data_IF_772110698801
#
_entry.id   IF_772110698801
#
_cell.length_a   1.000
_cell.length_b   1.000
_cell.length_c   1.000
_cell.angle_alpha   90.00
_cell.angle_beta   90.00
_cell.angle_gamma   90.00
#
_symmetry.space_group_name_H-M   'P 1'
#
loop_
_entity.id
_entity.type
_entity.pdbx_description
1 polymer ?
#
# COMPACT_ATOMS: atom_id res chain seq x y z
N UNK A 1 -7.40 25.97 -2.41
CA UNK A 1 -7.16 24.99 -3.06
C UNK A 1 -7.70 23.18 -2.80
N UNK A 2 -8.82 22.68 -3.31
CA UNK A 2 -8.87 21.10 -3.01
C UNK A 2 -7.39 20.12 -2.76
N UNK A 3 -7.55 19.41 -2.04
CA UNK A 3 -6.23 18.60 -1.98
C UNK A 3 -6.72 17.60 -2.73
N UNK A 4 -5.51 17.15 -3.90
CA UNK A 4 -5.54 15.99 -4.68
C UNK A 4 -5.38 14.69 -4.13
N UNK A 5 -6.04 13.39 -4.55
CA UNK A 5 -5.73 12.29 -4.05
C UNK A 5 -4.73 11.76 -5.14
N UNK A 6 -3.33 11.00 -4.55
CA UNK A 6 -2.66 10.73 -5.46
C UNK A 6 -2.08 8.75 -4.95
N UNK A 7 -3.08 8.09 -5.33
CA UNK A 7 -2.07 6.43 -5.37
C UNK A 7 -0.59 6.20 -5.43
N UNK A 8 -0.11 5.53 -4.94
CA UNK A 8 1.44 5.39 -5.21
C UNK A 8 1.35 3.85 -4.54
N UNK A 9 1.86 3.50 -5.82
CA UNK A 9 1.62 1.96 -5.64
C UNK A 9 3.08 1.56 -6.31
N UNK A 10 4.04 0.92 -4.86
CA UNK A 10 5.56 0.44 -4.90
C UNK A 10 4.97 -1.35 -5.25
N UNK A 11 5.62 -1.38 -6.41
CA UNK A 11 5.68 -2.47 -7.11
C UNK A 11 7.13 -2.97 -7.43
N UNK A 12 8.36 -2.49 -7.13
CA UNK A 12 9.65 -2.85 -7.62
C UNK A 12 9.91 -4.08 -6.82
N UNK A 13 9.59 -4.81 -6.19
CA UNK A 13 10.09 -6.07 -5.30
C UNK A 13 9.98 -6.82 -6.29
N UNK A 14 10.91 -7.99 -6.15
CA UNK A 14 10.78 -9.54 -6.58
C UNK A 14 9.91 -10.32 -6.12
N UNK A 15 9.10 -10.85 -5.00
CA UNK A 15 8.64 -11.30 -4.82
C UNK A 15 8.74 -12.58 -4.70
N UNK A 16 9.82 -12.70 -4.12
CA UNK A 16 10.45 -14.15 -3.87
C UNK A 16 9.88 -15.45 -3.16
N UNK A 17 9.04 -15.11 -1.99
CA UNK A 17 8.63 -15.77 -0.95
C UNK A 17 7.33 -16.18 -2.01
N UNK A 18 6.95 -16.21 -3.25
CA UNK A 18 6.08 -16.36 -3.79
C UNK A 18 5.78 -17.50 -4.78
N UNK A 19 7.21 -18.21 -4.60
CA UNK A 19 7.79 -19.36 -5.35
C UNK A 19 7.67 -19.24 -6.61
N UNK A 20 6.76 -18.25 -7.74
CA UNK A 20 6.15 -18.76 -9.18
C UNK A 20 7.17 -18.56 -10.80
N UNK A 21 8.62 -18.41 -9.62
CA UNK A 21 9.50 -17.74 -10.97
C UNK A 21 9.28 -16.32 -11.52
N UNK A 22 8.62 -15.87 -11.16
CA UNK A 22 8.09 -14.47 -11.15
C UNK A 22 7.83 -13.55 -10.38
N UNK A 23 7.77 -12.28 -10.25
CA UNK A 23 7.51 -11.46 -8.89
C UNK A 23 5.88 -11.53 -9.08
N UNK A 24 5.56 -11.35 -7.57
CA UNK A 24 3.96 -11.86 -7.81
C UNK A 24 2.90 -10.74 -8.27
N UNK A 25 3.34 -9.67 -8.33
CA UNK A 25 2.55 -8.53 -8.89
C UNK A 25 2.11 -8.94 -10.36
N UNK A 26 3.18 -9.70 -11.19
CA UNK A 26 2.88 -9.74 -12.61
C UNK A 26 2.12 -11.35 -12.68
N UNK A 27 1.54 -12.24 -11.31
CA UNK A 27 0.92 -13.31 -11.33
C UNK A 27 -0.63 -13.22 -11.76
N UNK A 28 -0.97 -13.81 -12.96
CA UNK A 28 -1.68 -13.56 -13.18
C UNK A 28 -3.09 -14.11 -12.86
N UNK A 29 -4.51 -13.30 -12.60
CA UNK A 29 -5.50 -13.87 -11.82
C UNK A 29 -6.94 -13.15 -12.87
N UNK A 30 -7.83 -14.45 -13.22
CA UNK A 30 -8.39 -14.17 -14.22
C UNK A 30 -8.53 -13.20 -15.15
N UNK A 31 -7.29 -13.22 -16.10
CA UNK A 31 -6.54 -12.72 -17.09
C UNK A 31 -6.39 -11.34 -16.89
N UNK A 32 -5.75 -10.97 -15.85
CA UNK A 32 -5.41 -9.58 -15.37
C UNK A 32 -4.23 -10.42 -14.95
N UNK A 33 -2.98 -8.87 -14.35
CA UNK A 33 -1.64 -9.42 -13.42
C UNK A 33 -2.47 -8.47 -12.23
N UNK A 34 -2.03 -9.17 -11.21
CA UNK A 34 -2.24 -8.78 -9.95
C UNK A 34 -2.44 -7.27 -9.66
N UNK A 35 -0.75 -6.21 -10.28
CA UNK A 35 -0.98 -5.28 -10.44
C UNK A 35 -2.10 -4.50 -11.01
N UNK A 36 -2.51 -4.90 -12.58
CA UNK A 36 -3.55 -4.95 -12.52
C UNK A 36 -4.58 -4.56 -12.31
N UNK A 37 -4.86 -5.14 -11.49
CA UNK A 37 -6.36 -5.72 -10.81
C UNK A 37 -6.25 -4.18 -9.85
N UNK A 38 -5.09 -3.99 -9.12
CA UNK A 38 -4.80 -2.96 -7.75
C UNK A 38 -4.72 -1.78 -8.51
N UNK A 39 -3.93 -1.40 -9.52
CA UNK A 39 -4.50 -0.08 -10.59
C UNK A 39 -5.98 0.02 -10.84
N UNK A 40 -6.49 -0.73 -11.42
CA UNK A 40 -8.29 -0.78 -11.96
C UNK A 40 -8.97 -0.08 -10.38
N UNK A 41 -8.72 -0.64 -9.38
CA UNK A 41 -9.61 0.12 -8.28
C UNK A 41 -9.22 1.27 -8.33
N UNK A 42 -8.05 2.12 -8.56
CA UNK A 42 -7.75 3.55 -7.91
C UNK A 42 -8.17 4.23 -9.65
N UNK A 43 -8.03 3.87 -10.42
CA UNK A 43 -8.40 4.36 -11.92
C UNK A 43 -9.94 4.52 -11.77
N UNK A 44 -11.14 2.88 -11.75
CA UNK A 44 -12.23 3.44 -11.37
C UNK A 44 -12.97 4.54 -10.14
N UNK A 45 -11.69 4.79 -9.17
CA UNK A 45 -12.84 5.74 -8.21
C UNK A 45 -12.43 7.24 -8.46
N UNK A 46 -13.79 7.68 -8.05
CA UNK A 46 -13.83 9.15 -8.89
C UNK A 46 -13.01 10.32 -7.87
N UNK A 47 -12.79 10.05 -6.43
CA UNK A 47 -11.88 11.13 -5.78
C UNK A 47 -10.14 10.19 -6.21
N UNK A 48 -9.84 9.75 -7.05
CA UNK A 48 -8.47 9.58 -7.34
C UNK A 48 -8.04 10.59 -8.74
N UNK A 49 -7.16 11.26 -8.29
CA UNK A 49 -6.95 12.44 -9.47
C UNK A 49 -5.15 11.38 -10.25
N UNK A 50 -4.69 10.73 -9.61
CA UNK A 50 -3.38 10.57 -10.14
C UNK A 50 -2.71 9.03 -9.78
N UNK A 51 -2.15 8.27 -10.29
CA UNK A 51 -2.01 6.53 -10.25
C UNK A 51 -0.21 6.53 -10.58
N UNK A 52 0.43 6.90 -9.43
CA UNK A 52 1.78 6.21 -9.81
C UNK A 52 2.51 5.00 -9.63
N UNK A 53 2.62 4.57 -10.21
CA UNK A 53 3.25 3.16 -10.43
C UNK A 53 5.05 2.97 -10.36
N UNK A 54 5.46 2.62 -8.95
CA UNK A 54 6.71 2.77 -8.92
C UNK A 54 7.40 1.24 -8.96
N UNK A 55 8.10 0.71 -10.08
CA UNK A 55 8.52 -0.25 -10.69
C UNK A 55 10.39 -0.30 -10.36
N UNK A 56 10.62 -1.42 -10.69
CA UNK A 56 12.11 -1.29 -10.70
C UNK A 56 12.90 -0.37 -11.85
N UNK A 57 13.72 0.28 -11.89
CA UNK A 57 14.80 0.34 -13.13
C UNK A 57 15.06 -0.50 -14.48
N UNK A 58 15.04 -2.18 -13.88
CA UNK A 58 15.59 -3.05 -14.76
C UNK A 58 13.83 -3.71 -15.48
N UNK A 59 13.19 -3.06 -14.59
CA UNK A 59 11.56 -3.73 -15.05
C UNK A 59 10.89 -3.45 -16.52
N UNK A 60 11.66 -4.80 -17.14
CA UNK A 60 10.93 -4.75 -18.79
C UNK A 60 9.45 -4.99 -19.28
N UNK A 61 9.02 -5.77 -17.87
CA UNK A 61 7.80 -6.54 -17.90
C UNK A 61 6.42 -5.68 -17.80
N UNK A 62 6.58 -4.68 -16.99
CA UNK A 62 5.10 -4.08 -16.56
C UNK A 62 4.86 -2.78 -17.99
N UNK A 63 4.07 -3.07 -18.72
CA UNK A 63 3.43 -2.20 -19.85
C UNK A 63 1.88 -1.86 -19.06
N UNK A 64 1.83 -0.27 -19.07
CA UNK A 64 0.55 0.30 -19.33
C UNK A 64 -0.25 0.52 -19.91
N UNK A 65 -1.03 -0.21 -19.70
CA UNK A 65 -2.92 0.26 -21.37
C UNK A 65 -2.46 1.96 -20.59
N UNK A 66 -2.40 2.77 -21.72
CA UNK A 66 -2.48 4.11 -21.36
C UNK A 66 -3.60 4.44 -20.69
N UNK A 67 -3.60 5.18 -19.57
CA UNK A 67 -4.66 5.67 -18.97
C UNK A 67 -4.46 7.48 -18.75
N UNK A 68 -5.32 7.95 -18.88
CA UNK A 68 -5.25 9.39 -18.07
C UNK A 68 -4.38 9.82 -16.67
N UNK A 69 -5.07 8.92 -16.04
CA UNK A 69 -4.54 8.56 -14.78
C UNK A 69 -3.15 7.88 -14.11
N UNK A 70 -2.85 7.40 -14.81
CA UNK A 70 -1.55 6.51 -14.59
C UNK A 70 -0.33 6.81 -14.70
N UNK A 71 0.55 7.05 -14.12
CA UNK A 71 1.94 7.16 -15.01
C UNK A 71 2.99 5.91 -13.80
N UNK A 72 3.66 5.86 -14.85
CA UNK A 72 5.21 4.99 -14.73
C UNK A 72 6.37 5.28 -14.34
N UNK A 73 6.64 4.99 -13.26
CA UNK A 73 7.85 5.76 -12.81
C UNK A 73 9.31 4.38 -12.58
N UNK A 74 10.22 4.52 -13.14
CA UNK A 74 10.95 3.47 -12.94
C UNK A 74 12.43 3.73 -12.09
N UNK A 75 11.98 4.40 -10.96
CA UNK A 75 12.94 4.69 -9.22
C UNK A 75 12.50 3.45 -8.56
N UNK A 76 12.12 2.33 -8.50
CA UNK A 76 12.27 1.38 -7.45
C UNK A 76 13.52 1.84 -6.46
N UNK A 77 13.74 1.34 -5.77
CA UNK A 77 14.89 0.86 -4.55
C UNK A 77 15.01 -0.56 -3.79
N UNK A 78 15.99 -1.01 -3.52
CA UNK A 78 16.00 -2.10 -2.94
C UNK A 78 15.05 -2.38 -1.58
N UNK A 79 14.46 -1.50 -0.81
CA UNK A 79 13.25 -1.91 0.07
C UNK A 79 12.24 -1.24 -0.66
N UNK A 80 10.92 -1.60 0.07
CA UNK A 80 9.74 -0.91 -0.02
C UNK A 80 9.82 0.37 0.17
N UNK A 81 10.00 0.42 1.60
CA UNK A 81 10.11 2.07 2.52
C UNK A 81 11.15 3.20 0.95
N UNK A 82 12.35 2.47 0.65
CA UNK A 82 13.04 3.33 -0.40
C UNK A 82 12.25 3.58 -1.60
N UNK A 83 11.45 2.63 -2.11
CA UNK A 83 10.98 2.33 -3.54
C UNK A 83 9.69 3.58 -3.22
N UNK A 84 9.17 3.48 -2.13
CA UNK A 84 8.07 4.75 -1.82
C UNK A 84 8.79 5.98 -1.52
N UNK A 85 9.63 6.31 -0.74
CA UNK A 85 10.53 7.60 -0.54
C UNK A 85 11.30 8.02 -1.95
N UNK A 86 11.31 6.79 -3.24
CA UNK A 86 11.68 7.31 -4.60
C UNK A 86 10.65 7.79 -5.54
N UNK A 87 9.43 7.15 -5.28
CA UNK A 87 8.05 7.43 -5.91
C UNK A 87 7.42 9.40 -5.57
N UNK A 88 7.63 9.27 -3.93
CA UNK A 88 7.14 10.23 -3.41
C UNK A 88 8.47 11.71 -3.82
N UNK A 89 9.66 11.27 -4.34
CA UNK A 89 10.80 12.51 -4.30
C UNK A 89 9.83 12.95 -5.51
N UNK A 90 10.33 11.87 -6.57
CA UNK A 90 10.16 11.96 -8.21
C UNK A 90 8.38 12.80 -8.66
N UNK A 91 7.58 12.50 -7.66
CA UNK A 91 6.03 12.94 -7.65
C UNK A 91 6.43 14.63 -7.13
N UNK A 92 7.26 15.13 -6.30
CA UNK A 92 7.55 16.35 -6.61
C UNK A 92 8.51 17.02 -7.37
N UNK A 93 9.64 16.38 -7.68
CA UNK A 93 10.54 16.99 -8.32
C UNK A 93 10.13 17.17 -9.72
N UNK A 94 8.84 16.41 -10.08
CA UNK A 94 8.16 16.94 -11.42
C UNK A 94 6.72 17.71 -11.27
N UNK A 95 6.59 17.91 -10.31
CA UNK A 95 5.59 18.67 -10.28
C UNK A 95 4.24 18.13 -9.99
N UNK A 96 4.15 16.85 -9.98
CA UNK A 96 2.93 16.03 -10.51
C UNK A 96 2.35 15.80 -8.90
N UNK A 97 2.65 16.27 -7.48
CA UNK A 97 2.44 16.03 -6.47
C UNK A 97 2.74 17.71 -5.30
N UNK A 98 1.89 18.30 -5.06
CA UNK A 98 2.29 19.64 -4.10
C UNK A 98 2.48 18.78 -2.82
N UNK A 99 3.00 19.97 -1.68
CA UNK A 99 3.03 19.30 -0.57
C UNK A 99 2.15 19.61 0.17
N UNK A 100 0.62 19.54 -0.18
CA UNK A 100 -0.72 19.90 1.00
C UNK A 100 -1.80 18.43 -0.32
N UNK A 101 -1.23 17.76 -1.31
CA UNK A 101 -1.93 16.47 -1.57
C UNK A 101 -1.71 15.20 -0.86
N UNK A 102 -2.70 14.69 -1.13
CA UNK A 102 -2.36 13.44 -0.12
C UNK A 102 -2.04 12.28 -1.22
N UNK A 103 -0.85 11.86 -0.32
CA UNK A 103 -0.28 10.31 -1.08
C UNK A 103 -1.02 9.34 -0.50
N UNK A 104 -1.58 8.43 -1.22
CA UNK A 104 -2.37 7.30 -1.00
C UNK A 104 -1.70 5.85 -0.92
N UNK A 105 -0.60 5.72 -0.28
CA UNK A 105 0.44 4.60 -0.83
C UNK A 105 -0.48 3.07 -0.85
N UNK A 106 0.04 2.27 -1.51
CA UNK A 106 -1.35 0.91 -1.46
C UNK A 106 0.15 -0.14 -1.98
N UNK A 107 0.05 -1.58 -1.31
CA UNK A 107 0.89 -2.37 -1.56
C UNK A 107 0.15 -3.51 -3.02
N UNK A 108 0.79 -3.26 -4.17
CA UNK A 108 0.66 -3.86 -5.47
C UNK A 108 0.16 -5.10 -5.12
N UNK A 109 0.20 -5.68 -4.23
CA UNK A 109 -0.26 -7.42 -3.85
C UNK A 109 -1.92 -7.54 -3.21
N UNK A 110 -2.41 -6.15 -2.92
CA UNK A 110 -3.68 -6.35 -2.12
C UNK A 110 -5.00 -5.17 -3.70
N UNK A 111 -5.40 -6.58 -4.18
CA UNK A 111 -5.83 -6.61 -5.76
C UNK A 111 -7.83 -6.46 -4.99
N UNK A 112 -8.07 -6.54 -4.22
CA UNK A 112 -9.41 -7.29 -3.48
C UNK A 112 -9.79 -5.69 -3.06
N UNK A 113 -9.10 -4.71 -2.40
CA UNK A 113 -9.47 -3.34 -1.95
C UNK A 113 -10.75 -3.09 -2.27
N UNK A 114 -11.95 -3.06 -1.23
CA UNK A 114 -13.31 -2.42 -2.12
C UNK A 114 -13.79 -0.89 -2.07
N UNK A 115 -14.44 -0.45 -2.54
CA UNK A 115 -14.40 0.94 -3.17
C UNK A 115 -14.64 1.40 -1.75
N UNK A 116 -15.80 1.10 -0.90
CA UNK A 116 -16.07 1.82 0.17
C UNK A 116 -15.06 2.13 0.92
N UNK A 117 -14.21 1.09 1.65
CA UNK A 117 -13.07 0.89 2.03
C UNK A 117 -11.77 2.10 1.57
N UNK A 118 -11.85 2.49 0.79
CA UNK A 118 -11.01 3.45 0.18
C UNK A 118 -11.51 5.09 0.22
N UNK A 119 -13.43 4.99 -0.24
CA UNK A 119 -13.57 5.80 0.32
C UNK A 119 -13.73 6.47 1.64
N UNK A 120 -13.96 5.73 2.64
CA UNK A 120 -13.99 5.61 4.27
C UNK A 120 -12.45 6.73 4.12
N UNK A 121 -11.20 5.93 4.45
CA UNK A 121 -9.84 6.13 4.16
C UNK A 121 -9.91 8.24 3.68
N UNK A 122 -10.45 8.08 2.59
CA UNK A 122 -10.27 9.60 1.85
C UNK A 122 -11.11 10.43 2.95
N UNK A 123 -12.52 10.46 2.93
CA UNK A 123 -13.19 10.92 3.67
C UNK A 123 -12.90 11.33 5.04
N UNK A 124 -12.66 10.12 6.09
CA UNK A 124 -12.23 10.27 7.28
C UNK A 124 -10.50 11.17 7.51
N UNK A 125 -9.64 10.74 6.95
CA UNK A 125 -8.52 11.41 7.01
C UNK A 125 -8.21 12.14 6.16
N UNK A 126 -8.76 12.48 4.96
CA UNK A 126 -7.97 13.39 3.72
C UNK A 126 -8.29 14.19 3.87
N UNK A 127 -8.71 15.14 5.06
CA UNK A 127 -8.35 16.45 5.19
C UNK A 127 -8.00 16.54 6.73
N UNK A 128 -7.17 15.62 7.30
CA UNK A 128 -6.63 15.86 8.03
C UNK A 128 -5.01 16.05 8.42
N UNK A 129 -4.39 16.23 9.32
CA UNK A 129 -3.19 16.92 9.78
C UNK A 129 -1.71 15.31 9.70
N UNK A 130 -2.73 14.75 10.10
CA UNK A 130 -1.66 12.94 11.23
C UNK A 130 -2.00 12.33 10.08
N UNK A 131 -3.05 12.00 8.94
CA UNK A 131 -3.34 11.17 8.21
C UNK A 131 -3.93 10.19 8.74
N UNK A 132 -4.44 9.06 7.90
CA UNK A 132 -4.97 7.73 8.27
C UNK A 132 -4.35 6.70 8.02
N UNK A 133 -4.35 5.25 8.29
CA UNK A 133 -3.99 3.92 7.75
C UNK A 133 -5.60 2.98 7.95
N UNK A 134 -5.95 2.33 6.62
CA UNK A 134 -7.08 1.02 6.56
C UNK A 134 -6.35 0.10 7.69
N UNK A 135 -7.31 -0.01 8.99
CA UNK A 135 -7.12 -1.32 9.50
C UNK A 135 -8.24 -1.96 10.05
N UNK A 136 -8.10 -3.25 10.63
CA UNK A 136 -8.79 -4.25 10.63
C UNK A 136 -8.36 -4.82 12.58
N UNK A 137 -9.85 -4.47 13.44
CA UNK A 137 -9.18 -5.31 14.62
C UNK A 137 -8.80 -6.83 14.31
N UNK A 138 -7.72 -7.33 15.59
CA UNK A 138 -7.04 -8.23 15.39
C UNK A 138 -8.36 -9.40 16.15
N UNK A 139 -9.08 -10.13 14.97
CA UNK A 139 -10.20 -11.11 15.50
C UNK A 139 -9.73 -12.23 16.29
N UNK A 140 -8.74 -12.84 15.72
CA UNK A 140 -8.04 -14.37 16.87
C UNK A 140 -7.06 -13.99 17.66
N UNK A 141 -7.02 -15.28 18.73
CA UNK A 141 -6.33 -15.44 19.62
C UNK A 141 -4.79 -15.22 19.56
N UNK A 142 -3.83 -14.35 19.96
CA UNK A 142 -2.58 -14.35 19.72
C UNK A 142 -1.81 -14.90 20.85
N UNK A 143 -0.77 -15.71 20.05
CA UNK A 143 0.22 -16.06 20.56
C UNK A 143 1.65 -15.71 20.36
N UNK A 144 2.56 -15.47 21.06
CA UNK A 144 3.97 -15.31 21.02
C UNK A 144 4.42 -16.84 21.30
N UNK A 145 5.27 -16.90 19.53
CA UNK A 145 6.21 -18.56 20.10
C UNK A 145 7.82 -18.05 20.48
N UNK A 146 7.69 -18.73 21.43
CA UNK A 146 9.68 -18.97 22.07
C UNK A 146 10.35 -19.52 20.42
N UNK A 147 11.72 -19.15 20.78
CA UNK A 147 12.87 -19.85 19.64
C UNK A 147 12.62 -21.28 19.08
N UNK A 148 11.56 -22.23 19.83
CA UNK A 148 11.42 -23.49 19.44
C UNK A 148 10.14 -23.87 18.79
N UNK A 149 9.35 -22.44 18.21
CA UNK A 149 7.96 -22.76 17.90
C UNK A 149 6.84 -23.12 19.02
N UNK A 150 7.29 -23.13 20.48
CA UNK A 150 6.32 -23.78 20.90
C UNK A 150 5.24 -22.51 21.63
N UNK A 151 4.13 -22.30 22.19
CA UNK A 151 3.61 -21.09 22.86
C UNK A 151 4.39 -20.49 24.07
N UNK A 152 5.04 -19.47 23.98
CA UNK A 152 5.86 -18.49 25.29
C UNK A 152 4.75 -18.06 25.69
N UNK A 153 3.81 -17.41 25.36
CA UNK A 153 2.66 -16.55 25.98
C UNK A 153 1.43 -16.37 25.11
N UNK A 154 0.08 -15.97 25.88
CA UNK A 154 -1.27 -15.29 24.71
C UNK A 154 -1.12 -13.52 25.02
N UNK A 155 -0.64 -13.39 24.27
CA UNK A 155 -0.88 -11.86 23.78
C UNK A 155 -2.56 -10.99 23.53
N UNK A 156 -2.81 -10.31 24.53
CA UNK A 156 -4.20 -9.84 25.03
C UNK A 156 -4.52 -8.94 23.54
N UNK A 157 -5.07 -9.32 23.14
CA UNK A 157 -5.69 -8.81 21.68
C UNK A 157 -6.11 -7.20 21.49
N UNK A 158 -6.71 -7.09 22.54
CA UNK A 158 -7.84 -6.02 23.41
C UNK A 158 -6.92 -4.34 22.50
N UNK A 159 -7.48 -3.96 21.74
CA UNK A 159 -6.57 -2.61 21.16
C UNK A 159 -5.89 -2.61 20.15
N UNK A 160 -5.91 -4.12 20.02
CA UNK A 160 -4.37 -4.70 18.80
C UNK A 160 -5.29 -4.40 17.31
N UNK A 161 -4.44 -4.14 15.98
CA UNK A 161 -5.33 -4.01 14.80
C UNK A 161 -4.36 -4.75 14.18
N UNK A 162 -4.72 -5.23 12.70
CA UNK A 162 -4.08 -5.25 11.75
C UNK A 162 -3.78 -4.20 10.68
N UNK A 163 -2.72 -3.67 10.44
CA UNK A 163 -2.56 -2.41 9.31
C UNK A 163 -2.96 -3.46 7.90
N UNK A 164 -3.38 -2.08 7.66
CA UNK A 164 -3.86 -2.37 5.69
C UNK A 164 -3.23 -1.17 5.19
N UNK A 165 -3.43 -1.23 3.89
CA UNK A 165 -3.24 -0.26 2.86
C UNK A 165 -4.15 0.29 1.77
N UNK A 166 -4.87 1.19 1.68
CA UNK A 166 -4.08 2.55 1.60
C UNK A 166 -3.96 2.33 2.65
N UNK A 167 -2.34 3.69 3.06
CA UNK A 167 -1.92 4.81 4.04
C UNK A 167 -2.10 6.10 3.50
N UNK A 168 -2.78 6.87 4.03
CA UNK A 168 -2.97 7.97 3.16
C UNK A 168 -2.46 9.18 4.02
N UNK A 169 -1.60 10.47 3.65
CA UNK A 169 -0.65 10.96 4.31
C UNK A 169 -0.52 12.36 3.49
N UNK A 170 -0.25 13.71 4.16
CA UNK A 170 0.14 14.76 3.14
C UNK A 170 1.40 14.17 2.51
N UNK A 171 1.44 15.15 1.03
CA UNK A 171 2.88 14.87 0.56
C UNK A 171 4.29 14.93 1.40
N UNK A 172 4.11 16.53 2.08
CA UNK A 172 4.89 16.74 2.98
C UNK A 172 5.18 16.18 4.01
N UNK A 173 4.19 15.69 4.48
CA UNK A 173 4.57 14.62 6.18
C UNK A 173 5.02 13.20 5.53
N UNK A 174 4.85 12.64 4.60
CA UNK A 174 5.35 11.64 4.50
C UNK A 174 6.82 11.81 3.32
N UNK A 175 6.75 13.09 2.96
CA UNK A 175 8.23 12.98 1.93
C UNK A 175 9.17 13.06 3.35
N UNK A 176 8.64 14.18 4.25
CA UNK A 176 9.70 14.47 5.84
C UNK A 176 9.97 12.77 6.54
N UNK A 177 9.17 11.95 6.63
CA UNK A 177 9.04 10.71 6.93
C UNK A 177 9.83 9.83 6.91
N UNK A 178 10.35 9.94 5.47
CA UNK A 178 10.68 9.13 4.63
C UNK A 178 12.53 9.59 4.34
N UNK A 179 12.47 11.14 4.36
CA UNK A 179 13.67 11.35 4.40
C UNK A 179 15.13 11.45 5.39
N UNK A 180 15.20 9.97 5.78
CA UNK A 180 16.33 9.62 6.80
C UNK A 180 17.02 8.75 5.89
N UNK A 181 17.90 8.95 6.63
CA UNK A 181 19.04 7.94 6.27
C UNK A 181 19.04 6.81 6.38
N UNK A 182 18.44 5.81 7.31
CA UNK A 182 17.98 4.30 7.88
C UNK A 182 16.93 4.33 7.72
N UNK A 183 16.30 3.26 6.92
CA UNK A 183 15.04 2.84 6.53
C UNK A 183 14.80 1.82 6.83
N UNK A 184 15.96 0.85 7.78
CA UNK A 184 15.47 -1.11 7.86
C UNK A 184 14.49 -0.96 8.84
N UNK A 185 14.03 -0.25 9.64
CA UNK A 185 13.12 -0.09 10.49
C UNK A 185 11.65 0.38 10.48
N UNK A 186 11.73 0.85 9.23
CA UNK A 186 10.57 1.09 8.50
C UNK A 186 9.86 0.18 7.94
N UNK A 187 8.21 -0.26 8.47
CA UNK A 187 7.55 -1.43 8.14
C UNK A 187 6.31 -1.10 7.05
N UNK A 188 5.98 0.13 7.75
CA UNK A 188 5.13 0.90 6.33
C UNK A 188 5.02 2.42 6.80
N UNK A 189 4.58 3.05 6.00
CA UNK A 189 4.06 4.45 6.13
C UNK A 189 3.66 5.31 7.50
N UNK A 190 3.25 4.52 8.16
CA UNK A 190 2.35 4.80 9.35
C UNK A 190 3.94 4.53 10.34
N UNK A 191 4.38 3.73 10.53
CA UNK A 191 5.83 3.56 11.15
C UNK A 191 6.81 4.76 10.80
N UNK A 192 6.71 5.22 9.90
CA UNK A 192 8.03 6.14 9.29
C UNK A 192 7.27 7.62 10.33
N UNK A 193 5.79 8.17 10.31
CA UNK A 193 5.36 8.95 10.71
C UNK A 193 5.08 9.05 11.90
N UNK A 194 5.05 8.01 12.53
CA UNK A 194 5.06 7.77 14.00
C UNK A 194 6.33 7.72 14.71
N UNK A 195 7.33 7.88 13.91
CA UNK A 195 8.70 7.77 14.34
C UNK A 195 8.94 9.75 14.59
N UNK A 196 8.34 10.58 13.50
CA UNK A 196 8.04 12.13 14.03
C UNK A 196 7.06 12.49 15.03
N UNK A 197 6.93 11.81 15.63
CA UNK A 197 5.60 12.24 16.80
C UNK A 197 4.18 12.27 16.44
N UNK A 198 3.63 12.05 15.22
CA UNK A 198 2.57 11.80 14.97
C UNK A 198 1.75 10.70 14.83
N UNK A 199 0.40 10.80 15.45
CA UNK A 199 -0.52 9.23 15.43
C UNK A 199 -1.57 9.35 14.20
N UNK A 200 -1.01 8.14 13.69
CA UNK A 200 -2.31 8.16 12.36
C UNK A 200 -3.65 7.94 12.83
N UNK A 201 -4.64 8.16 12.16
CA UNK A 201 -6.28 7.76 12.22
C UNK A 201 -6.23 6.33 12.14
N UNK A 202 -6.48 5.48 12.71
CA UNK A 202 -6.87 3.81 12.23
C UNK A 202 -8.50 4.02 11.85
N UNK A 203 -8.63 4.11 10.40
CA UNK A 203 -9.61 4.14 9.90
C UNK A 203 -10.43 2.63 9.72
N UNK A 204 -11.67 1.77 9.66
CA UNK A 204 -11.71 0.59 9.38
C UNK A 204 -11.52 0.16 7.72
N UNK A 205 -10.95 -0.85 7.94
CA UNK A 205 -10.84 -1.39 6.80
C UNK A 205 -11.77 -2.68 6.47
N UNK A 206 -11.06 -3.86 5.54
CA UNK A 206 -12.14 -4.30 5.43
C UNK A 206 -11.29 -5.90 5.03
N UNK A 207 -11.67 -7.30 5.56
CA UNK A 207 -10.92 -8.46 5.57
C UNK A 207 -10.97 -8.76 4.07
N UNK A 208 -11.37 -8.17 2.96
CA UNK A 208 -11.52 -8.69 1.54
C UNK A 208 -9.85 -7.67 1.28
N UNK A 209 -9.31 -6.73 1.82
CA UNK A 209 -8.39 -6.28 1.55
C UNK A 209 -6.97 -7.52 1.89
N UNK A 210 -7.23 -8.60 1.22
CA UNK A 210 -6.17 -9.15 1.70
C UNK A 210 -5.01 -9.43 0.60
N UNK A 211 -4.18 -9.13 1.45
CA UNK A 211 -2.93 -9.43 0.77
C UNK A 211 -1.99 -10.50 0.17
N UNK A 212 -1.89 -10.31 -1.28
CA UNK A 212 -1.40 -12.00 -1.70
C UNK A 212 0.03 -12.18 -1.41
N UNK A 213 0.35 -13.07 -0.34
CA UNK A 213 1.43 -13.17 0.27
C UNK A 213 2.38 -14.86 -0.36
N UNK A 214 1.18 -15.73 -0.25
CA UNK A 214 1.46 -17.08 0.09
C UNK A 214 0.67 -17.92 -1.14
N UNK A 215 1.17 -18.71 -2.10
CA UNK A 215 0.46 -19.46 -2.81
C UNK A 215 -1.10 -19.64 -2.95
N UNK A 216 -1.24 -20.04 -1.46
CA UNK A 216 -2.78 -20.39 -1.36
C UNK A 216 -3.26 -19.54 -1.24
N UNK A 217 -3.05 -17.89 -1.05
CA UNK A 217 -3.44 -17.23 -1.19
C UNK A 217 -4.73 -16.71 -2.15
N UNK A 218 -3.83 -17.26 -3.50
CA UNK A 218 -4.39 -17.28 -4.67
C UNK A 218 -6.08 -17.24 -5.22
N UNK A 219 -6.34 -18.49 -4.50
CA UNK A 219 -7.93 -19.27 -4.68
C UNK A 219 -8.88 -18.40 -3.63
N UNK A 220 -8.46 -17.65 -2.73
CA UNK A 220 -8.97 -16.61 -1.97
C UNK A 220 -9.23 -15.07 -2.73
N UNK A 221 -8.41 -14.60 -3.56
CA UNK A 221 -8.13 -14.01 -4.09
C UNK A 221 -8.56 -14.11 -5.71
N UNK A 222 -8.63 -15.01 -6.29
CA UNK A 222 -9.88 -15.44 -7.57
C UNK A 222 -11.18 -15.27 -6.97
N UNK A 223 -11.85 -15.63 -5.76
CA UNK A 223 -13.12 -15.53 -5.79
C UNK A 223 -13.47 -13.79 -5.21
N UNK A 224 -12.38 -13.68 -4.40
CA UNK A 224 -12.95 -12.30 -4.08
C UNK A 224 -13.04 -11.71 -5.41
N UNK A 225 -12.03 -11.19 -6.28
CA UNK A 225 -12.31 -10.75 -7.79
C UNK A 225 -13.32 -10.56 -8.56
N UNK A 226 -14.54 -12.09 -8.13
CA UNK A 226 -15.68 -12.07 -8.33
C UNK A 226 -16.66 -10.89 -8.04
N UNK A 227 -16.57 -10.65 -6.68
CA UNK A 227 -18.03 -9.98 -6.17
C UNK A 227 -17.31 -8.77 -5.67
N UNK A 228 -16.11 -8.16 -6.37
CA UNK A 228 -15.36 -6.57 -5.92
C UNK A 228 -15.61 -5.88 -7.17
#
# INVERSE_FOLDING_TARGET
MTRRNIALVPAAGTGTRFGAGKPKQYVEINGKTVLQHTIAIFENHPAIDLIAVIVSPEDQTFQTTPSSKTRVFRVGGASRAETVRNGVSSLLAQGLAAEQDNILVHDAARCCLPPEALTRLIEEAGGKEQGGILAIPVADTLKRADGKNHIGETVSRAGLWQAQTPQLFQTALLHRALSVEDLSDITDEASAVEKLGVQPLLVQGDTRNLKLTLPQDEFIVKLLLQVV
#
